data_IF_201567257332
#
_entry.id   IF_201567257332
#
_cell.length_a   1.000
_cell.length_b   1.000
_cell.length_c   1.000
_cell.angle_alpha   90.00
_cell.angle_beta   90.00
_cell.angle_gamma   90.00
#
_symmetry.space_group_name_H-M   'P 1'
#
loop_
_entity.id
_entity.type
_entity.pdbx_description
1 polymer ?
#
# COMPACT_ATOMS: atom_id res chain seq x y z
N UNK A 1 4.32 23.49 -23.10
CA UNK A 1 4.97 23.29 -24.30
C UNK A 1 4.43 22.78 -25.27
N UNK A 2 3.73 23.85 -26.63
CA UNK A 2 3.01 22.95 -27.78
C UNK A 2 4.20 22.68 -28.84
N UNK A 3 4.34 21.54 -29.28
CA UNK A 3 5.11 20.94 -30.23
C UNK A 3 3.77 21.03 -31.92
N UNK A 4 4.01 22.22 -32.77
CA UNK A 4 3.85 21.89 -33.89
C UNK A 4 4.64 20.95 -34.51
N UNK A 5 3.88 19.72 -35.73
CA UNK A 5 4.23 19.29 -36.45
C UNK A 5 4.33 19.85 -38.00
N UNK A 6 5.50 19.58 -38.56
CA UNK A 6 5.71 19.64 -40.13
C UNK A 6 5.34 18.52 -40.48
N UNK A 7 4.40 18.83 -41.61
CA UNK A 7 4.07 17.93 -43.01
C UNK A 7 4.90 17.60 -43.84
N UNK A 8 5.23 16.75 -43.84
CA UNK A 8 6.45 16.30 -45.07
C UNK A 8 5.27 15.06 -46.09
N UNK A 9 5.31 16.02 -47.19
CA UNK A 9 4.51 14.95 -48.08
C UNK A 9 5.42 14.56 -48.97
N UNK A 10 5.46 13.09 -49.01
CA UNK A 10 5.96 12.67 -50.39
C UNK A 10 5.17 12.52 -51.44
N UNK A 11 5.23 12.83 -52.96
CA UNK A 11 4.48 12.59 -54.07
C UNK A 11 4.95 11.09 -54.18
N UNK A 12 4.06 10.36 -55.07
CA UNK A 12 4.11 9.44 -55.66
C UNK A 12 2.55 9.32 -56.57
N UNK A 13 2.42 8.93 -57.80
CA UNK A 13 1.58 9.02 -58.58
C UNK A 13 0.07 9.44 -58.26
N UNK A 14 -0.13 10.92 -58.27
CA UNK A 14 -1.80 10.99 -59.29
C UNK A 14 -2.81 11.03 -58.31
N UNK A 15 -3.09 10.10 -56.98
CA UNK A 15 -3.99 10.48 -56.22
C UNK A 15 -3.39 10.36 -54.70
N UNK A 16 -3.62 11.30 -54.26
CA UNK A 16 -3.63 11.54 -52.85
C UNK A 16 -5.00 11.41 -51.99
N UNK A 17 -4.44 9.72 -51.55
CA UNK A 17 -5.45 9.26 -50.83
C UNK A 17 -5.12 9.86 -49.21
N UNK A 18 -5.22 10.67 -48.95
CA UNK A 18 -5.24 11.42 -47.47
C UNK A 18 -5.85 9.81 -46.43
N UNK A 19 -4.56 9.21 -46.12
CA UNK A 19 -4.50 8.50 -45.26
C UNK A 19 -4.32 9.28 -43.67
N UNK A 20 -6.01 9.12 -43.68
CA UNK A 20 -6.14 9.79 -41.40
C UNK A 20 -5.09 8.58 -40.42
N UNK A 21 -4.45 9.00 -40.29
CA UNK A 21 -3.82 8.13 -39.22
C UNK A 21 -4.66 8.59 -37.73
N UNK A 22 -4.86 7.02 -37.56
CA UNK A 22 -5.87 7.35 -35.77
C UNK A 22 -5.16 8.14 -35.10
N UNK A 23 -5.58 9.42 -34.76
CA UNK A 23 -5.02 10.00 -33.70
C UNK A 23 -5.10 9.18 -32.19
N UNK A 24 -3.84 8.45 -32.19
CA UNK A 24 -4.30 8.30 -30.53
C UNK A 24 -3.82 9.38 -29.64
N UNK A 25 -4.98 9.85 -29.16
CA UNK A 25 -4.70 10.55 -27.69
C UNK A 25 -4.97 9.73 -26.53
N UNK A 26 -3.49 9.54 -26.07
CA UNK A 26 -2.96 8.51 -25.24
C UNK A 26 -3.43 9.91 -23.94
N UNK A 27 -4.58 9.47 -23.20
CA UNK A 27 -5.02 10.62 -22.48
C UNK A 27 -4.16 9.64 -21.05
N UNK A 28 -3.40 9.98 -20.80
CA UNK A 28 -2.65 10.06 -19.16
C UNK A 28 -3.00 10.42 -18.24
N UNK A 29 -4.03 9.60 -17.60
CA UNK A 29 -4.56 9.53 -16.09
C UNK A 29 -3.12 10.05 -15.03
N UNK A 30 -3.31 11.15 -14.15
CA UNK A 30 -2.35 11.52 -13.44
C UNK A 30 -2.21 10.57 -12.17
N UNK A 31 -0.90 10.28 -12.06
CA UNK A 31 -0.74 8.92 -11.04
C UNK A 31 -1.56 9.29 -9.86
N UNK A 32 -1.34 10.18 -8.95
CA UNK A 32 -2.44 10.28 -7.65
C UNK A 32 -3.96 10.13 -8.32
N UNK A 33 -4.35 10.15 -9.75
CA UNK A 33 -6.19 10.52 -10.12
C UNK A 33 -6.22 8.53 -10.21
N UNK A 34 -5.37 7.87 -10.24
CA UNK A 34 -5.19 6.48 -10.42
C UNK A 34 -5.30 5.32 -9.23
N UNK A 35 -5.39 4.36 -8.97
CA UNK A 35 -5.04 3.31 -8.05
C UNK A 35 -3.56 2.91 -8.02
N UNK A 36 -2.54 3.43 -8.83
CA UNK A 36 -1.37 3.46 -9.00
C UNK A 36 -0.40 3.39 -7.91
N UNK A 37 -1.08 4.98 -7.02
CA UNK A 37 -0.47 4.92 -5.29
C UNK A 37 -1.10 4.20 -4.48
N UNK A 38 -1.93 3.76 -4.64
CA UNK A 38 -2.90 3.26 -3.75
C UNK A 38 -2.56 1.64 -3.71
N UNK A 39 -1.97 1.09 -4.66
CA UNK A 39 -0.84 -0.32 -5.15
C UNK A 39 0.31 -0.82 -4.74
N UNK A 40 0.95 0.61 -5.28
CA UNK A 40 2.12 1.50 -4.40
C UNK A 40 2.48 1.10 -3.28
N UNK A 41 1.37 1.58 -2.41
CA UNK A 41 1.66 1.69 -1.35
C UNK A 41 1.80 0.65 -0.31
N UNK A 42 1.07 -0.87 -1.17
CA UNK A 42 1.22 -2.03 -0.32
C UNK A 42 3.08 -2.89 -0.03
N UNK A 43 3.83 -2.63 -1.28
CA UNK A 43 5.24 -2.85 -0.45
C UNK A 43 5.59 -1.57 0.33
N UNK A 44 5.54 -0.37 0.14
CA UNK A 44 5.47 0.69 0.76
C UNK A 44 5.65 0.56 2.37
N UNK A 45 4.29 -0.02 2.14
CA UNK A 45 3.89 -0.40 4.15
C UNK A 45 4.66 -1.32 4.32
N UNK A 46 4.73 -2.58 3.80
CA UNK A 46 5.82 -3.98 4.29
C UNK A 46 7.45 -3.53 4.55
N UNK A 47 7.44 -2.42 3.74
CA UNK A 47 9.49 -1.64 4.19
C UNK A 47 9.21 -0.96 5.25
N UNK A 48 8.13 -0.60 6.18
CA UNK A 48 8.09 0.27 7.11
C UNK A 48 8.56 -1.18 8.36
N UNK A 49 8.25 -2.20 8.19
CA UNK A 49 8.62 -3.29 9.07
C UNK A 49 10.25 -3.87 8.99
N UNK A 50 10.92 -2.95 7.74
CA UNK A 50 12.12 -3.23 7.74
C UNK A 50 13.60 -2.41 8.52
N UNK A 51 13.19 -1.02 8.57
CA UNK A 51 14.24 0.15 9.64
C UNK A 51 14.02 -1.04 11.22
N UNK A 52 13.27 -1.13 11.81
CA UNK A 52 13.25 -1.94 13.33
C UNK A 52 13.96 -3.10 13.57
N UNK A 53 13.65 -4.08 11.88
CA UNK A 53 14.89 -5.05 11.94
C UNK A 53 16.01 -5.06 11.88
N UNK A 54 15.96 -3.94 10.64
CA UNK A 54 17.48 -3.76 10.09
C UNK A 54 18.33 -2.85 11.48
N UNK A 55 17.91 -2.21 12.41
CA UNK A 55 18.45 -1.62 13.46
C UNK A 55 18.87 -2.85 14.90
N UNK A 56 17.67 -3.98 14.64
CA UNK A 56 17.82 -5.09 16.00
C UNK A 56 18.99 -5.70 15.43
N UNK A 57 19.09 -6.03 13.76
CA UNK A 57 20.13 -6.88 13.79
C UNK A 57 21.63 -6.32 13.36
N UNK A 58 21.49 -5.18 13.26
CA UNK A 58 22.98 -4.70 13.15
C UNK A 58 23.83 -4.57 14.72
N UNK A 59 22.47 -3.95 15.57
CA UNK A 59 22.93 -3.91 17.08
C UNK A 59 23.23 -4.92 17.81
N UNK A 60 22.63 -6.30 17.44
CA UNK A 60 22.09 -7.65 18.21
C UNK A 60 23.61 -8.13 17.61
N UNK A 61 24.38 -8.01 16.43
CA UNK A 61 25.83 -8.50 15.71
C UNK A 61 26.47 -7.73 16.66
N UNK A 62 26.82 -6.69 17.04
CA UNK A 62 27.70 -5.61 17.56
C UNK A 62 27.76 -6.02 18.90
N UNK A 63 26.62 -5.93 19.59
CA UNK A 63 26.09 -5.74 21.29
C UNK A 63 26.81 -6.99 21.55
N UNK A 64 26.90 -8.47 20.88
CA UNK A 64 26.79 -9.77 20.94
C UNK A 64 28.24 -10.15 20.45
N UNK A 65 29.46 -9.66 19.58
CA UNK A 65 30.72 -9.86 19.52
C UNK A 65 30.35 -10.65 18.44
N UNK A 66 29.02 -10.28 17.42
CA UNK A 66 29.52 -11.20 15.98
C UNK A 66 28.47 -12.67 16.77
N UNK A 67 28.61 -12.75 17.74
CA UNK A 67 28.35 -14.42 18.07
C UNK A 67 26.23 -14.57 17.49
N UNK A 68 25.80 -13.74 16.54
CA UNK A 68 24.53 -14.30 16.15
C UNK A 68 24.83 -15.13 15.28
N UNK A 69 23.88 -16.02 14.79
CA UNK A 69 24.14 -17.05 14.00
C UNK A 69 22.33 -17.26 13.21
N UNK A 70 22.85 -17.35 11.99
CA UNK A 70 21.75 -17.34 10.85
C UNK A 70 20.84 -18.86 11.32
N UNK A 71 20.86 -19.71 12.11
CA UNK A 71 20.60 -20.80 11.54
C UNK A 71 18.81 -20.94 12.25
N UNK A 72 19.04 -19.85 12.94
CA UNK A 72 17.60 -19.63 14.16
C UNK A 72 17.39 -18.44 14.30
N UNK A 73 17.49 -17.78 13.05
CA UNK A 73 17.16 -15.91 13.07
C UNK A 73 16.44 -14.95 14.18
N UNK A 74 15.39 -15.82 14.52
CA UNK A 74 14.25 -15.44 15.28
C UNK A 74 14.27 -16.00 16.47
N UNK A 75 15.00 -16.78 16.84
CA UNK A 75 15.17 -17.22 18.17
C UNK A 75 16.03 -16.27 18.74
N UNK A 76 17.31 -15.81 18.32
CA UNK A 76 18.58 -15.26 18.39
C UNK A 76 18.55 -14.39 19.74
N UNK A 77 17.34 -13.47 19.40
CA UNK A 77 17.30 -12.41 20.59
C UNK A 77 17.20 -12.69 21.47
N UNK A 78 16.37 -13.83 21.64
CA UNK A 78 15.93 -14.53 23.29
C UNK A 78 17.07 -15.36 23.41
N UNK A 79 18.14 -15.62 23.14
CA UNK A 79 19.39 -16.65 23.26
C UNK A 79 20.50 -15.45 23.94
N UNK A 80 20.69 -14.25 22.99
CA UNK A 80 21.59 -13.61 23.25
C UNK A 80 20.94 -12.58 24.19
N UNK A 81 20.44 -11.74 24.56
CA UNK A 81 19.50 -10.58 25.20
C UNK A 81 19.93 -11.18 26.30
N UNK A 82 20.35 -12.05 27.12
CA UNK A 82 20.41 -12.02 28.74
C UNK A 82 21.92 -11.73 28.79
N UNK A 83 22.76 -11.84 27.65
CA UNK A 83 24.48 -11.53 27.81
C UNK A 83 24.35 -10.29 27.55
N UNK A 84 23.39 -9.30 26.83
CA UNK A 84 23.96 -7.86 26.92
C UNK A 84 24.01 -6.40 28.16
N UNK A 85 23.83 -5.73 28.16
CA UNK A 85 23.53 -4.96 28.80
C UNK A 85 22.07 -4.58 29.10
N UNK A 86 21.21 -4.40 30.12
CA UNK A 86 20.25 -4.20 30.20
C UNK A 86 19.47 -3.56 29.42
N UNK A 87 19.83 -1.88 29.28
CA UNK A 87 19.36 -0.61 28.01
C UNK A 87 19.52 -1.88 26.81
N UNK A 88 20.29 -1.77 26.02
CA UNK A 88 20.36 -2.60 24.78
C UNK A 88 19.19 -3.83 24.73
N UNK A 89 20.01 -4.83 25.29
CA UNK A 89 18.57 -5.69 25.12
C UNK A 89 17.21 -5.34 25.31
N UNK A 90 16.78 -4.60 26.15
CA UNK A 90 15.31 -3.74 26.71
C UNK A 90 15.11 -2.93 24.81
N UNK A 91 16.20 -2.44 24.31
CA UNK A 91 15.79 -1.88 22.96
C UNK A 91 15.83 -2.36 21.96
N UNK A 92 16.78 -3.75 22.07
CA UNK A 92 16.43 -4.68 21.27
C UNK A 92 14.72 -5.59 21.22
N UNK A 93 14.11 -5.90 22.32
CA UNK A 93 12.82 -6.04 22.34
C UNK A 93 11.94 -5.08 21.55
N UNK A 94 11.99 -4.04 22.02
CA UNK A 94 11.24 -2.97 21.11
C UNK A 94 11.68 -2.76 20.13
N UNK A 95 12.92 -2.56 19.39
CA UNK A 95 12.53 -2.76 17.50
C UNK A 95 12.17 -4.21 17.11
N UNK A 96 12.25 -5.25 18.01
CA UNK A 96 11.76 -6.47 16.98
C UNK A 96 10.04 -6.39 17.57
N UNK A 97 9.33 -5.78 18.57
CA UNK A 97 8.10 -5.31 18.71
C UNK A 97 7.52 -4.47 17.62
N UNK A 98 8.51 -3.92 17.79
CA UNK A 98 7.86 -2.70 16.38
C UNK A 98 7.86 -3.48 14.86
N UNK A 99 8.92 -4.21 14.58
CA UNK A 99 8.84 -4.99 13.42
C UNK A 99 7.72 -5.62 13.60
N UNK A 100 7.61 -6.33 14.87
CA UNK A 100 5.99 -7.65 14.33
C UNK A 100 4.90 -6.72 14.25
N UNK A 101 4.96 -5.99 14.81
CA UNK A 101 3.41 -4.87 14.97
C UNK A 101 3.15 -4.47 13.69
N UNK A 102 4.39 -4.13 12.73
CA UNK A 102 4.42 -3.10 11.27
C UNK A 102 4.03 -4.62 10.21
N UNK A 103 4.33 -5.76 10.40
CA UNK A 103 4.29 -6.97 9.62
C UNK A 103 2.52 -7.41 10.00
N UNK A 104 1.94 -7.55 11.83
CA UNK A 104 1.03 -7.79 11.67
C UNK A 104 -0.50 -7.07 11.35
N UNK A 105 0.06 -5.34 11.15
CA UNK A 105 -0.92 -4.92 10.19
C UNK A 105 -0.88 -5.06 8.53
N UNK A 106 0.05 -5.14 8.20
CA UNK A 106 0.46 -5.03 6.57
C UNK A 106 -0.58 -5.90 6.25
N UNK A 107 -1.01 -7.09 6.31
CA UNK A 107 -2.13 -7.97 5.58
C UNK A 107 -3.51 -7.26 5.66
N UNK A 108 -4.11 -6.52 6.62
CA UNK A 108 -5.50 -5.46 6.81
C UNK A 108 -5.15 -4.61 5.82
N UNK A 109 -4.06 -4.00 5.74
CA UNK A 109 -3.66 -2.51 5.03
C UNK A 109 -3.72 -3.36 3.68
N UNK A 110 -2.93 -4.48 3.23
CA UNK A 110 -2.71 -4.61 1.63
C UNK A 110 -4.43 -5.29 1.26
N UNK A 111 -4.94 -5.80 2.52
CA UNK A 111 -5.81 -6.32 1.55
C UNK A 111 -7.24 -5.17 1.33
N UNK A 112 -6.87 -4.49 2.22
CA UNK A 112 -8.11 -2.87 2.14
C UNK A 112 -7.54 -1.91 0.65
N UNK A 113 -6.20 -1.75 0.25
CA UNK A 113 -5.62 -1.78 -0.63
C UNK A 113 -6.37 -2.48 -2.01
N UNK A 114 -6.41 -3.59 -1.80
CA UNK A 114 -6.76 -4.05 -3.00
C UNK A 114 -8.28 -4.60 -3.00
N UNK A 115 -9.26 -4.20 -2.13
CA UNK A 115 -10.47 -4.71 -2.17
C UNK A 115 -11.35 -3.18 -2.50
N UNK A 116 -10.58 -2.32 -1.88
CA UNK A 116 -11.12 -0.73 -2.45
C UNK A 116 -10.14 -0.40 -4.06
N UNK A 117 -9.84 -1.10 -4.56
CA UNK A 117 -9.69 -1.21 -6.10
C UNK A 117 -10.34 -1.97 -6.61
N UNK A 118 -10.33 -2.95 -6.56
CA UNK A 118 -11.20 -3.73 -6.59
C UNK A 118 -12.98 -3.10 -6.43
N UNK A 119 -13.61 -2.80 -5.49
CA UNK A 119 -14.71 -2.12 -5.56
C UNK A 119 -14.77 -1.01 -6.78
N UNK A 120 -13.58 -0.28 -6.86
CA UNK A 120 -13.73 0.87 -8.07
C UNK A 120 -13.90 2.25 -7.11
N UNK A 121 -13.58 2.30 -5.85
CA UNK A 121 -13.82 3.16 -4.37
C UNK A 121 -12.92 4.58 -5.60
N UNK A 122 -13.74 5.53 -4.96
CA UNK A 122 -12.56 7.30 -5.74
C UNK A 122 -11.05 6.62 -5.60
N UNK A 123 -10.72 6.85 -6.45
CA UNK A 123 -9.23 6.97 -6.50
C UNK A 123 -8.35 7.75 -5.52
N UNK A 124 -9.05 9.13 -5.81
CA UNK A 124 -8.06 10.25 -4.57
C UNK A 124 -8.42 9.65 -3.68
N UNK A 125 -9.47 9.58 -2.69
CA UNK A 125 -9.66 9.19 -1.31
C UNK A 125 -9.14 8.11 -1.31
N UNK A 126 -9.37 6.76 -2.17
CA UNK A 126 -8.14 5.67 -1.98
C UNK A 126 -6.79 6.09 -1.56
N UNK A 127 -5.92 6.73 -2.44
CA UNK A 127 -4.73 7.22 -2.48
C UNK A 127 -4.62 8.23 -1.27
N UNK A 128 -5.11 9.07 -0.37
CA UNK A 128 -5.42 9.60 0.38
C UNK A 128 -5.18 8.85 1.52
N UNK A 129 -5.99 7.53 2.09
CA UNK A 129 -6.15 6.57 3.00
C UNK A 129 -4.71 5.92 3.16
N UNK A 130 -4.14 5.61 1.84
CA UNK A 130 -3.00 5.05 1.63
C UNK A 130 -1.71 5.80 2.24
N UNK A 131 -1.99 7.33 1.84
CA UNK A 131 -0.85 8.52 2.52
C UNK A 131 -1.12 8.04 3.44
N UNK A 132 -2.21 8.57 4.67
CA UNK A 132 -2.41 8.55 6.27
C UNK A 132 -2.20 7.36 6.17
N UNK A 133 -1.99 6.13 6.00
CA UNK A 133 -1.76 4.92 7.03
C UNK A 133 -0.32 5.01 6.74
N UNK A 134 0.47 4.93 5.76
CA UNK A 134 1.99 5.50 5.81
C UNK A 134 2.17 6.08 6.82
N UNK A 135 2.11 7.59 6.67
CA UNK A 135 2.45 8.51 7.82
C UNK A 135 2.07 7.89 9.31
N UNK A 136 0.77 7.30 9.32
CA UNK A 136 0.55 7.35 10.76
C UNK A 136 1.50 6.13 11.10
N UNK A 137 2.17 4.96 10.74
CA UNK A 137 3.19 3.94 10.43
C UNK A 137 4.08 4.33 10.58
N UNK A 138 4.67 5.46 10.45
CA UNK A 138 5.88 6.07 10.19
C UNK A 138 5.84 6.67 11.67
N UNK A 139 5.15 7.20 11.92
CA UNK A 139 5.08 8.49 13.31
C UNK A 139 5.22 7.21 14.33
N UNK A 140 3.89 5.91 14.57
CA UNK A 140 4.03 5.19 14.97
C UNK A 140 5.22 4.32 15.14
N UNK A 141 5.58 3.90 15.06
CA UNK A 141 7.59 3.12 14.59
C UNK A 141 8.36 4.09 15.32
N UNK A 142 8.66 5.12 15.07
CA UNK A 142 9.38 6.09 15.73
C UNK A 142 8.98 6.26 17.36
N UNK A 143 7.60 6.33 17.71
CA UNK A 143 7.08 6.76 18.85
C UNK A 143 7.28 5.36 19.73
N UNK A 144 6.87 3.98 18.98
CA UNK A 144 7.29 2.76 19.47
C UNK A 144 9.28 2.47 20.05
N UNK A 145 9.74 3.21 19.23
CA UNK A 145 10.97 2.77 19.78
C UNK A 145 11.18 3.55 20.65
N UNK A 146 11.26 5.35 20.64
CA UNK A 146 11.42 6.39 21.36
C UNK A 146 11.42 6.47 22.83
N UNK A 147 9.89 6.22 22.84
CA UNK A 147 9.01 6.64 24.12
C UNK A 147 9.43 5.75 25.10
N UNK A 148 9.55 6.49 26.36
CA UNK A 148 10.30 5.65 27.59
C UNK A 148 9.32 6.03 28.60
N UNK A 149 8.38 7.00 28.30
CA UNK A 149 7.18 7.45 29.72
C UNK A 149 5.83 7.02 29.11
N UNK A 150 5.45 6.63 30.53
CA UNK A 150 3.79 5.94 30.71
C UNK A 150 3.11 6.68 29.76
N UNK A 151 3.05 7.99 30.16
CA UNK A 151 1.79 9.21 29.70
C UNK A 151 2.04 9.17 27.73
N UNK A 152 3.46 9.02 27.00
CA UNK A 152 3.31 8.83 26.03
C UNK A 152 3.23 7.60 25.82
N UNK A 153 3.01 6.31 26.27
CA UNK A 153 2.26 5.08 25.96
C UNK A 153 1.26 5.39 25.27
N UNK A 154 0.18 6.33 25.73
CA UNK A 154 -0.86 6.60 25.42
C UNK A 154 -1.07 7.17 23.82
N UNK A 155 -0.12 7.97 23.26
CA UNK A 155 -0.11 8.74 21.93
C UNK A 155 -0.02 7.33 20.94
N UNK A 156 1.41 6.88 21.48
CA UNK A 156 1.44 5.50 21.16
C UNK A 156 0.34 4.37 20.36
N UNK A 157 -0.17 4.27 21.78
CA UNK A 157 -1.70 3.42 21.16
C UNK A 157 -2.81 4.02 20.43
N UNK A 158 -3.31 5.97 20.89
CA UNK A 158 -3.86 6.32 19.33
C UNK A 158 -3.32 6.73 18.69
N UNK A 159 -2.59 6.73 18.11
CA UNK A 159 -1.84 6.53 16.90
C UNK A 159 -1.62 5.10 16.23
N UNK A 160 -1.50 3.69 16.74
CA UNK A 160 -1.79 2.90 16.48
C UNK A 160 -3.05 2.87 15.99
N UNK A 161 -4.33 3.06 16.69
CA UNK A 161 -5.79 2.80 16.54
C UNK A 161 -5.73 3.88 15.26
N UNK A 162 -5.69 5.03 15.17
CA UNK A 162 -5.89 5.41 13.82
C UNK A 162 -5.01 4.77 13.12
N UNK A 163 -4.07 4.49 12.97
CA UNK A 163 -3.48 3.50 11.68
C UNK A 163 -4.50 2.31 11.10
N UNK A 164 -4.63 1.36 12.46
CA UNK A 164 -5.43 0.45 12.10
C UNK A 164 -6.78 0.86 11.45
N UNK A 165 -7.44 2.08 12.24
CA UNK A 165 -9.05 2.30 11.96
C UNK A 165 -8.88 2.63 10.11
N UNK A 166 -7.62 3.26 9.61
CA UNK A 166 -7.72 3.42 8.06
C UNK A 166 -8.09 2.33 7.54
N UNK A 167 -7.02 1.35 7.52
CA UNK A 167 -8.05 0.01 6.46
C UNK A 167 -9.13 -0.27 6.98
N UNK A 168 -9.82 -0.83 8.06
CA UNK A 168 -10.92 -1.12 8.60
C UNK A 168 -11.99 0.13 7.77
N UNK A 169 -11.61 1.34 7.85
CA UNK A 169 -12.35 1.94 7.20
C UNK A 169 -12.48 1.57 5.45
N UNK A 170 -11.31 1.79 4.84
CA UNK A 170 -11.67 1.19 3.69
C UNK A 170 -12.14 0.09 2.97
N UNK A 171 -12.07 -1.09 4.00
CA UNK A 171 -12.67 -2.40 4.15
C UNK A 171 -14.51 -2.64 4.04
N UNK A 172 -14.84 -1.29 4.66
CA UNK A 172 -16.27 -0.76 4.88
C UNK A 172 -16.81 -0.44 3.81
N UNK A 173 -15.83 0.60 3.57
CA UNK A 173 -16.57 1.01 2.21
C UNK A 173 -16.64 1.12 1.17
N UNK A 174 -15.26 -0.28 1.36
CA UNK A 174 -15.73 -1.28 -0.09
C UNK A 174 -16.59 -2.23 -0.40
N UNK A 175 -17.05 -2.92 0.98
CA UNK A 175 -18.13 -3.36 1.00
C UNK A 175 -19.59 -2.88 0.94
N UNK A 176 -20.07 -1.81 1.31
CA UNK A 176 -20.57 -0.84 0.80
C UNK A 176 -20.99 -0.58 -0.67
N UNK A 177 -19.86 -0.27 -1.06
CA UNK A 177 -19.79 0.14 -2.83
C UNK A 177 -20.00 -1.20 -3.12
N UNK A 178 -20.05 -2.29 -3.31
CA UNK A 178 -20.33 -3.41 -3.59
C UNK A 178 -21.67 -3.67 -4.19
N UNK A 179 -22.10 -3.20 -2.88
CA UNK A 179 -23.48 -3.30 -2.61
C UNK A 179 -24.38 -2.05 -3.55
N UNK A 180 -23.90 -1.40 -3.18
CA UNK A 180 -24.61 -0.41 -4.26
C UNK A 180 -24.26 -0.65 -5.31
N UNK A 181 -23.18 -1.05 -5.96
CA UNK A 181 -23.11 -1.41 -6.97
C UNK A 181 -23.17 -2.53 -7.64
N UNK A 182 -24.42 -3.34 -7.08
CA UNK A 182 -25.04 -4.65 -7.25
C UNK A 182 -26.44 -4.19 -7.48
N UNK A 183 -26.84 -2.82 -6.93
CA UNK A 183 -28.13 -2.02 -7.30
C UNK A 183 -28.45 -2.18 -8.46
N UNK A 184 -29.80 -1.14 -9.02
CA UNK A 184 -30.17 -1.73 -10.80
C UNK A 184 -29.23 -1.33 -11.66
N UNK A 185 -28.13 -1.24 -11.82
CA UNK A 185 -27.44 -1.24 -13.00
C UNK A 185 -27.13 -2.73 -13.56
N UNK A 186 -26.98 -3.78 -12.79
CA UNK A 186 -26.53 -5.04 -13.15
C UNK A 186 -27.49 -6.13 -13.26
N UNK A 187 -29.01 -5.73 -12.95
CA UNK A 187 -29.80 -6.28 -13.22
C UNK A 187 -30.50 -5.54 -14.46
N UNK A 188 -30.08 -4.83 -14.91
CA UNK A 188 -30.28 -4.05 -16.30
C UNK A 188 -29.11 -4.64 -17.52
N UNK A 189 -27.98 -4.80 -17.12
CA UNK A 189 -27.40 -5.58 -17.81
C UNK A 189 -27.23 -7.02 -18.29
N UNK A 190 -27.79 -7.66 -16.79
CA UNK A 190 -28.24 -9.14 -17.23
C UNK A 190 -29.82 -9.34 -18.23
N UNK A 191 -30.62 -8.14 -17.71
CA UNK A 191 -32.13 -8.58 -18.39
C UNK A 191 -31.34 -8.10 -19.70
N UNK A 192 -30.62 -7.21 -20.07
CA UNK A 192 -30.04 -6.93 -21.68
C UNK A 192 -29.83 -8.10 -22.44
N UNK A 193 -29.23 -8.61 -21.55
CA UNK A 193 -28.43 -9.82 -22.02
C UNK A 193 -29.24 -10.93 -22.08
N UNK A 194 -29.92 -11.37 -21.13
CA UNK A 194 -31.44 -12.73 -21.89
C UNK A 194 -32.31 -11.79 -22.60
N UNK A 195 -32.52 -10.73 -22.44
CA UNK A 195 -33.40 -10.26 -23.58
C UNK A 195 -32.29 -10.55 -25.34
N UNK A 196 -31.27 -9.92 -25.39
CA UNK A 196 -30.44 -10.32 -26.47
C UNK A 196 -30.74 -11.83 -27.15
N UNK A 197 -30.27 -12.33 -26.02
CA UNK A 197 -30.18 -14.28 -25.99
C UNK A 197 -31.73 -14.74 -26.56
N UNK A 198 -32.70 -14.03 -26.76
CA UNK A 198 -34.18 -14.42 -26.80
C UNK A 198 -34.40 -14.18 -28.39
N UNK A 199 -33.65 -12.78 -28.31
CA UNK A 199 -34.03 -12.32 -30.22
C UNK A 199 -32.94 -12.86 -31.43
N UNK A 200 -32.03 -14.04 -31.27
CA UNK A 200 -31.41 -15.15 -31.73
C UNK A 200 -31.59 -16.09 -31.65
N UNK A 201 -32.84 -16.63 -31.49
CA UNK A 201 -33.23 -18.09 -31.41
C UNK A 201 -34.72 -17.68 -32.34
#
# INVERSE_FOLDING_TARGET
MAFTRQTTSASYDGATVAVSQPTITTTTTPYFSSYAFALHSIPAAWMLSVPPHAYLFSKLMTASGYAYSNLVPRAQLATLAPTLPKATADMLWRARGCHLNALEGFPLFAAAMLAGTHAKLDARDLNTCAAEYLVARTLYSVLYMTVRSERASYLRSAVWAWSVGIPAYVLWKAGWRIVDGYGPAQEQESARGAAGQKASL
#
